data_IF_153833866640
#
_entry.id   IF_153833866640
#
_cell.length_a   1.000
_cell.length_b   1.000
_cell.length_c   1.000
_cell.angle_alpha   90.00
_cell.angle_beta   90.00
_cell.angle_gamma   90.00
#
_symmetry.space_group_name_H-M   'P 1'
#
loop_
_entity.id
_entity.type
_entity.pdbx_description
1 polymer ?
#
# COMPACT_ATOMS: atom_id res chain seq x y z
N UNK A 1 12.16 31.39 -19.10
CA UNK A 1 11.01 30.36 -18.28
C UNK A 1 10.39 31.03 -17.22
N UNK A 2 10.42 32.10 -16.99
CA UNK A 2 9.48 33.57 -16.29
C UNK A 2 7.89 33.37 -16.84
N UNK A 3 8.06 33.07 -17.89
CA UNK A 3 6.54 32.95 -18.55
C UNK A 3 6.07 31.49 -18.49
N UNK A 4 7.01 30.62 -18.86
CA UNK A 4 6.20 29.42 -18.54
C UNK A 4 5.82 28.63 -17.19
N UNK A 5 6.16 29.40 -16.43
CA UNK A 5 6.04 29.57 -14.65
C UNK A 5 4.05 30.14 -14.43
N UNK A 6 3.85 31.08 -15.16
CA UNK A 6 3.06 31.84 -15.12
C UNK A 6 1.86 31.04 -15.76
N UNK A 7 2.48 30.37 -16.94
CA UNK A 7 1.56 29.68 -18.02
C UNK A 7 0.57 28.32 -17.30
N UNK A 8 1.13 27.84 -16.22
CA UNK A 8 1.04 26.33 -15.45
C UNK A 8 0.19 27.07 -14.51
N UNK A 9 0.38 28.31 -13.47
CA UNK A 9 -0.16 28.29 -12.22
C UNK A 9 -1.65 29.21 -13.02
N UNK A 10 -1.85 29.28 -13.98
CA UNK A 10 -3.52 29.71 -14.54
C UNK A 10 -4.18 28.84 -15.02
N UNK A 11 -3.39 27.34 -15.40
CA UNK A 11 -3.72 26.25 -16.15
C UNK A 11 -4.77 25.40 -14.67
N UNK A 12 -3.49 25.43 -13.68
CA UNK A 12 -4.02 24.99 -12.44
C UNK A 12 -4.96 25.88 -11.73
N UNK A 13 -4.96 26.60 -12.19
CA UNK A 13 -6.28 28.03 -11.07
C UNK A 13 -7.91 27.22 -12.31
N UNK A 14 -6.91 27.32 -13.69
CA UNK A 14 -8.50 26.98 -14.44
C UNK A 14 -9.51 25.72 -14.07
N UNK A 15 -8.22 24.62 -13.95
CA UNK A 15 -8.70 23.26 -13.42
C UNK A 15 -9.28 23.38 -11.88
N UNK A 16 -9.17 24.14 -11.40
CA UNK A 16 -9.18 24.17 -9.70
C UNK A 16 -10.66 25.00 -9.53
N UNK A 17 -10.63 26.07 -10.72
CA UNK A 17 -11.70 26.42 -10.63
C UNK A 17 -12.84 25.71 -11.23
N UNK A 18 -12.56 24.89 -12.41
CA UNK A 18 -13.32 23.77 -13.08
C UNK A 18 -14.26 22.59 -11.81
N UNK A 19 -13.46 22.70 -11.20
CA UNK A 19 -13.82 21.72 -10.11
C UNK A 19 -14.82 22.53 -9.10
N UNK A 20 -14.46 23.67 -8.69
CA UNK A 20 -15.32 24.19 -8.02
C UNK A 20 -16.63 24.73 -8.52
N UNK A 21 -16.23 25.23 -9.36
CA UNK A 21 -17.93 25.34 -10.52
C UNK A 21 -18.79 24.60 -10.19
N UNK A 22 -18.59 23.21 -10.14
CA UNK A 22 -19.34 22.49 -9.85
C UNK A 22 -20.01 22.74 -8.94
N UNK A 23 -19.57 23.25 -7.38
CA UNK A 23 -20.25 23.21 -6.28
C UNK A 23 -21.16 25.06 -6.23
N UNK A 24 -21.00 25.77 -7.20
CA UNK A 24 -21.63 27.26 -7.06
C UNK A 24 -23.28 26.67 -8.02
N UNK A 25 -23.83 26.91 -7.07
CA UNK A 25 -25.37 26.93 -6.72
C UNK A 25 -25.78 25.67 -6.16
N UNK A 26 -24.89 24.72 -5.56
CA UNK A 26 -25.58 24.14 -5.23
C UNK A 26 -25.90 24.53 -3.27
N UNK A 27 -27.00 23.52 -3.21
CA UNK A 27 -27.34 24.41 -1.79
C UNK A 27 -26.14 24.48 -0.53
N UNK A 28 -26.35 25.24 0.62
CA UNK A 28 -25.46 26.08 1.26
C UNK A 28 -24.84 24.54 2.38
N UNK A 29 -25.74 23.88 2.32
CA UNK A 29 -25.67 22.38 3.32
C UNK A 29 -24.57 21.62 3.06
N UNK A 30 -24.95 20.96 1.45
CA UNK A 30 -23.79 20.70 0.51
C UNK A 30 -22.91 21.05 0.09
N UNK A 31 -22.62 22.70 0.19
CA UNK A 31 -21.58 23.60 0.05
C UNK A 31 -20.95 23.21 1.63
N UNK A 32 -21.17 23.83 2.64
CA UNK A 32 -20.68 23.79 4.09
C UNK A 32 -19.63 22.20 4.28
N UNK A 33 -20.32 20.87 3.96
CA UNK A 33 -19.53 20.12 4.56
C UNK A 33 -18.92 19.68 3.15
N UNK A 34 -18.62 19.89 1.70
CA UNK A 34 -17.72 20.28 0.98
C UNK A 34 -16.72 20.60 1.61
N UNK A 35 -16.68 21.89 2.12
CA UNK A 35 -15.85 22.89 2.31
C UNK A 35 -15.02 22.33 3.59
N UNK A 36 -15.86 21.65 4.80
CA UNK A 36 -15.68 20.61 5.83
C UNK A 36 -14.81 19.79 5.30
N UNK A 37 -15.12 18.92 4.51
CA UNK A 37 -13.79 17.85 4.19
C UNK A 37 -12.73 18.46 3.30
N UNK A 38 -13.00 19.45 2.67
CA UNK A 38 -11.57 20.37 1.81
C UNK A 38 -10.74 21.03 2.80
N UNK A 39 -11.28 21.41 4.06
CA UNK A 39 -10.70 22.20 4.96
C UNK A 39 -9.88 20.87 5.95
N UNK A 40 -10.59 19.85 6.36
CA UNK A 40 -10.12 18.98 6.96
C UNK A 40 -9.05 17.95 6.74
N UNK A 41 -8.43 18.17 5.31
CA UNK A 41 -7.86 17.17 4.21
C UNK A 41 -6.63 18.18 3.91
N UNK A 42 -6.64 19.34 4.05
CA UNK A 42 -5.70 20.76 3.39
C UNK A 42 -5.18 20.84 4.86
N UNK A 43 -5.61 21.08 6.21
CA UNK A 43 -5.10 21.34 7.52
C UNK A 43 -3.76 21.07 7.73
N UNK A 44 -3.49 19.49 7.52
CA UNK A 44 -1.89 19.28 7.55
C UNK A 44 -1.09 19.74 7.04
N UNK A 45 -1.24 20.15 6.15
CA UNK A 45 -0.24 21.46 4.76
C UNK A 45 -0.91 22.14 5.30
N UNK A 46 -1.97 22.72 5.86
CA UNK A 46 -1.51 24.36 6.10
C UNK A 46 -1.39 24.96 6.86
N UNK A 47 -1.38 23.79 8.39
CA UNK A 47 -0.79 24.11 9.79
C UNK A 47 0.29 23.61 9.80
N UNK A 48 0.89 22.61 9.43
CA UNK A 48 1.88 21.79 9.91
C UNK A 48 3.31 22.71 9.72
N UNK A 49 4.14 23.46 10.08
CA UNK A 49 5.27 24.42 9.61
C UNK A 49 6.29 23.32 8.94
N UNK A 50 6.49 22.64 9.34
CA UNK A 50 7.64 21.19 9.41
C UNK A 50 6.93 20.57 8.11
N UNK A 51 5.84 20.09 7.79
CA UNK A 51 5.31 19.90 6.39
C UNK A 51 5.50 21.02 5.46
N UNK A 52 5.04 22.06 5.56
CA UNK A 52 5.36 23.33 5.11
C UNK A 52 6.61 23.39 4.44
N UNK A 53 7.59 23.12 5.29
CA UNK A 53 8.93 23.54 5.05
C UNK A 53 9.47 22.53 4.11
N UNK A 54 9.23 21.39 4.61
CA UNK A 54 9.50 19.73 4.16
C UNK A 54 9.34 19.86 2.71
N UNK A 55 8.15 20.61 2.21
CA UNK A 55 7.78 20.58 0.91
C UNK A 55 7.64 21.72 0.20
N UNK A 56 8.28 22.82 0.18
CA UNK A 56 8.50 24.08 -0.39
C UNK A 56 10.02 23.56 -1.25
N UNK A 57 9.23 24.00 -2.10
CA UNK A 57 10.83 24.12 -3.06
C UNK A 57 12.04 24.88 -3.00
N UNK A 58 12.95 23.93 -3.08
CA UNK A 58 13.93 23.41 -2.87
C UNK A 58 14.82 24.57 -3.05
N UNK A 59 15.92 25.83 -2.67
CA UNK A 59 16.85 26.36 -3.13
C UNK A 59 17.78 25.12 -4.09
N UNK A 60 17.94 25.29 -5.40
CA UNK A 60 19.33 25.03 -6.11
C UNK A 60 20.31 24.72 -5.61
N UNK A 61 20.88 25.13 -4.16
CA UNK A 61 22.05 24.11 -3.87
C UNK A 61 21.49 22.94 -2.60
N UNK A 62 19.96 23.36 -2.13
CA UNK A 62 19.58 22.70 -1.21
C UNK A 62 19.17 20.74 -1.60
N UNK A 63 19.26 19.75 -1.03
CA UNK A 63 19.36 18.38 -1.51
C UNK A 63 17.53 18.39 -1.08
N UNK A 64 16.93 17.66 -2.69
CA UNK A 64 15.80 17.53 -2.56
C UNK A 64 15.20 16.69 -2.76
N UNK A 65 14.05 15.24 -2.43
CA UNK A 65 14.06 14.30 -2.81
C UNK A 65 12.94 14.17 -3.90
N UNK A 66 13.08 13.59 -4.57
CA UNK A 66 11.96 13.69 -5.71
C UNK A 66 12.20 11.63 -6.37
N UNK A 67 10.58 11.35 -6.62
CA UNK A 67 10.56 9.78 -7.08
C UNK A 67 11.92 9.26 -7.93
N UNK A 68 12.31 10.05 -9.05
CA UNK A 68 13.42 9.98 -9.34
C UNK A 68 14.81 9.72 -8.85
N UNK A 69 15.25 10.29 -7.32
CA UNK A 69 16.09 9.91 -6.63
C UNK A 69 16.37 8.76 -6.08
N UNK A 70 15.06 7.79 -6.33
CA UNK A 70 14.42 6.48 -6.26
C UNK A 70 15.49 5.23 -7.36
N UNK A 71 15.58 6.12 -8.24
CA UNK A 71 16.72 5.24 -9.26
C UNK A 71 18.23 4.93 -8.65
N UNK A 72 18.62 5.55 -8.02
CA UNK A 72 19.91 5.67 -7.36
C UNK A 72 20.35 5.68 -5.89
N UNK A 73 19.27 5.91 -5.03
CA UNK A 73 19.39 6.23 -3.40
C UNK A 73 18.14 5.09 -2.96
N UNK A 74 18.58 4.79 -2.05
CA UNK A 74 17.69 4.25 -1.04
C UNK A 74 16.63 5.29 0.04
N UNK A 75 15.64 5.56 -0.12
CA UNK A 75 15.09 6.68 0.76
C UNK A 75 14.13 5.72 1.91
N UNK A 76 14.21 6.17 2.89
CA UNK A 76 13.62 5.45 4.30
C UNK A 76 12.71 6.82 4.63
N UNK A 77 11.26 6.36 4.98
CA UNK A 77 10.59 7.59 5.60
C UNK A 77 10.49 6.60 6.53
N UNK A 78 10.54 7.56 7.89
CA UNK A 78 10.61 7.21 9.30
C UNK A 78 9.36 8.08 9.72
N UNK A 79 8.26 7.42 9.99
CA UNK A 79 7.10 7.89 10.81
C UNK A 79 6.64 7.55 12.08
N UNK A 80 6.90 7.57 13.60
CA UNK A 80 6.61 7.18 14.58
C UNK A 80 5.34 6.86 14.97
N UNK A 81 4.33 5.22 15.34
CA UNK A 81 3.56 5.16 15.89
C UNK A 81 2.13 5.66 15.70
N UNK A 82 2.66 6.47 16.56
CA UNK A 82 1.46 7.29 17.44
C UNK A 82 1.11 8.77 16.99
N UNK A 83 1.96 9.11 15.92
CA UNK A 83 1.88 10.06 14.54
C UNK A 83 1.32 9.36 12.73
N UNK A 84 1.39 7.97 13.24
CA UNK A 84 0.76 7.41 11.54
C UNK A 84 -0.66 8.17 11.18
N UNK A 85 -1.30 8.24 12.06
CA UNK A 85 -2.90 8.70 12.16
C UNK A 85 -2.95 10.13 10.95
N UNK A 86 -1.79 11.16 11.91
CA UNK A 86 -1.69 12.06 10.85
C UNK A 86 -1.19 12.65 10.03
N UNK A 87 -0.14 11.42 9.70
CA UNK A 87 0.77 11.75 8.52
C UNK A 87 0.35 10.80 7.41
N UNK A 88 -0.79 9.50 7.65
CA UNK A 88 -1.17 8.63 6.80
C UNK A 88 -1.69 9.21 5.39
N UNK A 89 -1.43 10.11 5.14
CA UNK A 89 -2.54 11.00 4.14
C UNK A 89 -1.42 11.65 3.13
N UNK A 90 -0.21 12.25 3.92
CA UNK A 90 0.89 12.14 3.68
C UNK A 90 1.89 11.25 2.97
N UNK A 91 1.70 10.22 3.34
CA UNK A 91 2.48 9.09 3.27
C UNK A 91 1.98 8.38 1.76
N UNK A 92 0.62 8.57 1.63
CA UNK A 92 -0.04 7.70 0.81
C UNK A 92 0.03 8.98 -0.74
N UNK A 93 0.11 10.03 -0.64
CA UNK A 93 0.67 11.01 -1.26
C UNK A 93 1.90 11.07 -1.87
N UNK A 94 2.97 10.97 -1.35
CA UNK A 94 4.30 10.42 -1.35
C UNK A 94 4.30 9.20 -2.02
N UNK A 95 3.43 8.14 -2.00
CA UNK A 95 3.77 6.86 -2.64
C UNK A 95 2.97 6.71 -3.57
N UNK A 96 2.11 7.64 -3.85
CA UNK A 96 1.11 7.56 -4.92
C UNK A 96 1.78 8.49 -6.36
N UNK A 97 2.39 9.85 -5.82
CA UNK A 97 3.26 10.09 -6.66
C UNK A 97 3.98 9.25 -7.07
N UNK A 98 4.88 8.63 -6.46
CA UNK A 98 6.30 7.72 -6.93
C UNK A 98 6.28 6.91 -7.29
N UNK A 99 4.45 6.21 -7.33
CA UNK A 99 4.24 5.45 -7.89
C UNK A 99 3.55 5.56 -9.64
N UNK A 100 2.96 6.56 -9.45
CA UNK A 100 2.67 7.03 -11.01
C UNK A 100 3.72 7.74 -11.28
N UNK A 101 5.00 8.38 -11.55
CA UNK A 101 6.23 8.48 -11.83
C UNK A 101 6.62 7.56 -12.74
N UNK A 102 6.54 6.03 -12.11
CA UNK A 102 7.36 4.94 -12.64
C UNK A 102 6.54 4.40 -13.19
N UNK A 103 5.18 4.48 -13.50
CA UNK A 103 4.27 4.01 -14.62
C UNK A 103 4.59 4.23 -16.01
N UNK A 104 5.52 5.10 -16.22
CA UNK A 104 5.70 6.08 -17.32
C UNK A 104 7.47 5.66 -17.70
N UNK A 105 8.07 4.78 -16.58
CA UNK A 105 9.53 4.34 -16.39
C UNK A 105 9.84 3.67 -18.10
N UNK A 106 11.22 4.00 -18.28
CA UNK A 106 11.26 3.00 -19.54
C UNK A 106 11.48 1.96 -19.15
N UNK A 107 11.32 0.58 -20.24
CA UNK A 107 11.36 -0.97 -19.81
C UNK A 107 12.75 -1.23 -19.85
N UNK A 108 13.35 -0.56 -20.73
CA UNK A 108 15.02 -0.74 -20.92
C UNK A 108 15.69 -0.33 -19.41
N UNK A 109 15.39 -0.08 -18.49
CA UNK A 109 15.69 0.18 -17.17
C UNK A 109 16.06 -0.86 -16.67
N UNK A 110 16.65 -1.85 -16.36
CA UNK A 110 16.60 -3.21 -15.73
C UNK A 110 16.84 -3.22 -13.92
N UNK A 111 17.31 -1.94 -13.27
CA UNK A 111 17.40 -2.11 -11.94
C UNK A 111 16.09 -1.95 -11.75
N UNK A 112 16.08 -3.43 -10.28
CA UNK A 112 14.86 -3.27 -9.65
C UNK A 112 14.90 -1.95 -8.76
N UNK A 113 13.49 -1.54 -8.27
CA UNK A 113 12.84 -0.52 -7.18
C UNK A 113 11.82 -1.86 -6.65
N UNK A 114 12.23 -1.72 -5.26
CA UNK A 114 11.41 -2.25 -4.65
C UNK A 114 10.43 -0.75 -3.25
N UNK A 115 9.76 -0.97 -3.41
CA UNK A 115 8.37 -0.39 -2.59
C UNK A 115 7.82 -1.33 -0.98
N UNK A 116 8.42 -0.67 -0.32
CA UNK A 116 8.30 -1.68 1.52
C UNK A 116 7.49 -0.86 1.92
N UNK A 117 6.43 -1.37 1.90
CA UNK A 117 5.30 -0.26 2.76
C UNK A 117 4.79 -1.40 3.84
N UNK A 118 5.41 -0.72 5.24
CA UNK A 118 5.14 -0.91 6.30
C UNK A 118 3.69 -0.71 6.73
N UNK A 119 2.90 -1.14 7.91
CA UNK A 119 1.78 -0.66 8.10
C UNK A 119 0.95 -0.08 7.10
N UNK A 120 1.05 -1.72 5.91
CA UNK A 120 -0.18 -0.78 4.91
C UNK A 120 -0.96 -0.21 5.11
N UNK A 121 -2.08 -0.88 6.47
CA UNK A 121 -3.10 -0.04 6.51
C UNK A 121 -3.39 1.49 6.67
N UNK A 122 -1.98 1.63 7.31
CA UNK A 122 -2.23 3.46 7.67
C UNK A 122 -1.68 4.00 6.41
N UNK A 123 -1.74 3.86 5.60
CA UNK A 123 -1.53 4.34 4.01
C UNK A 123 -2.80 5.54 3.76
N UNK A 124 -3.95 4.20 4.41
CA UNK A 124 -5.34 4.55 3.34
C UNK A 124 -5.28 3.90 2.23
N UNK A 125 -6.41 4.37 1.35
CA UNK A 125 -6.91 3.57 0.06
C UNK A 125 -5.69 4.34 -0.94
N UNK A 126 -4.51 3.57 -1.76
CA UNK A 126 -3.55 3.20 -2.73
C UNK A 126 -4.69 2.64 -3.82
N UNK A 127 -4.44 2.73 -5.52
CA UNK A 127 -4.13 2.37 -6.23
C UNK A 127 -3.32 1.31 -6.28
N UNK A 128 -3.11 0.16 -5.70
CA UNK A 128 -2.30 -0.51 -5.22
C UNK A 128 -2.54 -2.00 -6.21
N UNK A 129 -3.52 -2.20 -6.67
CA UNK A 129 -4.38 -3.26 -7.41
C UNK A 129 -3.52 -2.89 -8.85
N UNK A 130 -4.09 -2.19 -9.54
CA UNK A 130 -3.47 -0.92 -10.38
C UNK A 130 -1.98 -0.56 -10.40
N UNK A 131 -1.44 -0.58 -9.63
CA UNK A 131 0.53 -0.17 -9.37
C UNK A 131 0.91 -1.72 -9.47
N UNK A 132 0.00 -2.68 -8.99
CA UNK A 132 0.87 -3.77 -9.29
C UNK A 132 0.96 -4.81 -10.55
N UNK A 133 0.01 -4.31 -11.72
CA UNK A 133 -0.16 -4.92 -12.68
C UNK A 133 0.77 -3.89 -13.65
N UNK A 134 1.08 -2.60 -12.84
CA UNK A 134 1.46 -1.81 -14.61
C UNK A 134 3.30 -1.55 -14.24
N UNK A 135 3.28 -1.48 -12.41
CA UNK A 135 5.12 -1.46 -11.91
C UNK A 135 5.55 -2.85 -12.19
N UNK A 136 5.08 -3.72 -12.32
CA UNK A 136 5.75 -4.82 -12.34
C UNK A 136 6.75 -5.25 -13.86
N UNK A 137 5.97 -4.78 -14.60
CA UNK A 137 6.79 -4.73 -16.42
C UNK A 137 7.88 -3.96 -16.46
N UNK A 138 7.78 -2.87 -15.38
CA UNK A 138 8.74 -1.53 -14.96
C UNK A 138 9.93 -1.76 -13.99
N UNK A 139 10.48 -3.46 -13.96
CA UNK A 139 10.66 -3.73 -12.76
C UNK A 139 10.82 -3.36 -11.38
N UNK A 140 9.75 -2.62 -10.81
CA UNK A 140 9.01 -2.32 -9.96
C UNK A 140 8.37 -3.30 -8.76
N UNK A 141 8.91 -3.59 -8.07
CA UNK A 141 8.43 -4.29 -7.02
C UNK A 141 7.89 -4.02 -5.77
N UNK A 142 6.50 -4.64 -5.12
CA UNK A 142 5.71 -3.53 -4.15
C UNK A 142 5.96 -4.92 -2.86
N UNK A 143 5.90 -4.55 -1.56
CA UNK A 143 5.92 -5.15 -0.66
C UNK A 143 5.10 -4.57 0.27
N UNK A 144 4.15 -5.14 0.98
CA UNK A 144 2.57 -4.84 2.04
C UNK A 144 3.26 -5.54 3.16
N UNK A 145 3.48 -5.10 4.22
CA UNK A 145 3.07 -5.77 5.10
C UNK A 145 1.66 -5.27 5.88
N UNK A 146 0.97 -6.32 6.40
CA UNK A 146 -0.26 -6.03 7.02
C UNK A 146 -0.43 -7.18 8.43
N UNK A 147 -1.52 -6.26 9.48
CA UNK A 147 -1.33 -7.05 10.72
C UNK A 147 -2.77 -8.43 10.80
N UNK A 148 -3.50 -7.93 9.67
CA UNK A 148 -4.71 -8.70 9.39
C UNK A 148 -5.34 -8.51 8.53
N UNK A 149 -6.12 -9.40 7.56
CA UNK A 149 -7.13 -9.29 6.77
C UNK A 149 -8.07 -7.83 6.79
N UNK A 150 -8.65 -7.78 7.96
CA UNK A 150 -9.76 -7.12 8.12
C UNK A 150 -9.29 -5.59 8.21
N UNK A 151 -7.94 -5.47 8.65
CA UNK A 151 -7.70 -4.02 8.22
C UNK A 151 -7.54 -3.81 6.62
N UNK A 152 -6.94 -4.61 5.98
CA UNK A 152 -7.27 -4.29 4.51
C UNK A 152 -8.91 -4.10 4.01
N UNK A 153 -9.80 -4.72 4.51
CA UNK A 153 -11.23 -4.78 4.49
C UNK A 153 -11.63 -3.83 4.94
N UNK A 154 -11.13 -3.29 5.87
CA UNK A 154 -11.90 -1.80 6.41
C UNK A 154 -11.22 -0.45 5.65
N UNK A 155 -10.68 -0.69 4.85
CA UNK A 155 -10.15 0.62 3.79
C UNK A 155 -10.35 0.10 2.03
N UNK A 156 -10.24 -1.04 2.06
CA UNK A 156 -10.61 -1.56 0.24
C UNK A 156 -11.40 -2.31 0.24
N UNK A 157 -12.68 -2.64 1.03
CA UNK A 157 -13.65 -4.08 1.24
C UNK A 157 -12.53 -5.23 0.73
N UNK A 158 -13.39 -6.35 0.98
CA UNK A 158 -13.33 -8.03 0.74
C UNK A 158 -13.10 -7.94 -0.38
N UNK A 159 -13.92 -7.24 -1.81
CA UNK A 159 -14.05 -8.02 -3.36
C UNK A 159 -12.34 -7.25 -3.77
N UNK A 160 -11.96 -5.62 -3.26
CA UNK A 160 -11.05 -5.54 -3.85
C UNK A 160 -9.86 -5.99 -2.94
N UNK A 161 -9.67 -6.19 -2.08
CA UNK A 161 -8.72 -7.03 -1.13
C UNK A 161 -8.62 -8.53 -1.58
N UNK A 162 -9.66 -9.50 -1.98
CA UNK A 162 -9.36 -10.19 -3.16
C UNK A 162 -8.65 -10.12 -4.22
N UNK A 163 -8.77 -9.07 -5.12
CA UNK A 163 -8.37 -8.89 -6.20
C UNK A 163 -6.67 -8.26 -6.27
N UNK A 164 -6.61 -7.72 -4.80
CA UNK A 164 -5.17 -7.12 -4.67
C UNK A 164 -4.58 -8.30 -3.95
N UNK A 165 -4.92 -9.24 -3.24
CA UNK A 165 -4.17 -10.61 -2.99
C UNK A 165 -3.69 -11.64 -4.22
N UNK A 166 -4.60 -11.41 -4.97
CA UNK A 166 -4.60 -12.41 -6.55
C UNK A 166 -3.59 -11.70 -7.18
N UNK A 167 -3.22 -10.24 -6.99
CA UNK A 167 -1.93 -10.30 -7.69
C UNK A 167 -0.46 -9.65 -7.24
N UNK A 168 -0.38 -10.36 -5.98
CA UNK A 168 0.74 -10.86 -5.36
C UNK A 168 1.66 -12.28 -5.36
N UNK A 169 2.63 -12.16 -5.95
CA UNK A 169 3.37 -13.45 -6.55
C UNK A 169 3.67 -14.27 -5.02
N UNK A 170 3.84 -13.71 -4.18
CA UNK A 170 4.16 -14.41 -2.83
C UNK A 170 2.99 -13.57 -1.97
N UNK A 171 2.99 -14.48 -1.11
CA UNK A 171 2.38 -13.85 0.66
C UNK A 171 3.32 -14.70 1.16
N UNK A 172 4.01 -14.02 2.49
CA UNK A 172 4.36 -14.71 3.58
C UNK A 172 3.40 -14.33 4.48
N UNK A 173 3.24 -15.66 5.13
CA UNK A 173 2.73 -15.72 6.97
C UNK A 173 3.54 -15.88 7.72
N UNK A 174 3.52 -14.97 8.64
CA UNK A 174 4.18 -15.19 9.76
C UNK A 174 3.59 -15.37 10.91
N UNK A 175 1.99 -15.65 11.14
CA UNK A 175 1.00 -15.58 11.83
C UNK A 175 0.19 -14.75 11.77
N UNK A 176 -1.04 -15.66 12.13
CA UNK A 176 -2.24 -14.50 12.51
C UNK A 176 -3.25 -14.77 13.53
N UNK A 177 -3.62 -14.25 14.23
CA UNK A 177 -4.95 -14.14 15.29
C UNK A 177 -6.01 -14.16 15.17
N UNK A 178 -6.83 -13.68 14.18
CA UNK A 178 -8.17 -13.40 13.61
C UNK A 178 -8.62 -14.73 12.68
N UNK A 179 -9.59 -15.35 13.33
CA UNK A 179 -10.74 -16.33 12.89
C UNK A 179 -10.67 -16.40 11.46
N UNK A 180 -11.00 -15.13 10.59
CA UNK A 180 -11.13 -15.22 9.50
C UNK A 180 -9.53 -15.01 8.36
N UNK A 181 -9.21 -14.67 8.94
CA UNK A 181 -7.56 -14.58 8.55
C UNK A 181 -6.93 -15.93 8.27
N UNK A 182 -7.22 -16.73 9.80
CA UNK A 182 -6.90 -18.36 10.04
C UNK A 182 -7.46 -19.12 8.78
N UNK A 183 -8.68 -18.81 8.45
CA UNK A 183 -9.57 -19.67 7.76
C UNK A 183 -8.74 -19.24 6.41
N UNK A 184 -8.80 -18.51 6.11
CA UNK A 184 -8.02 -17.68 4.55
C UNK A 184 -7.17 -18.79 4.42
N UNK A 185 -5.98 -18.51 5.11
CA UNK A 185 -4.81 -19.24 5.15
C UNK A 185 -4.40 -20.26 4.98
N UNK A 186 -5.24 -20.70 5.90
CA UNK A 186 -5.39 -22.34 6.16
C UNK A 186 -6.05 -22.79 4.80
N UNK A 187 -7.08 -22.71 3.97
CA UNK A 187 -7.70 -22.87 2.62
C UNK A 187 -6.74 -22.54 1.57
N UNK A 188 -5.66 -21.52 1.57
CA UNK A 188 -4.89 -21.39 0.75
C UNK A 188 -3.73 -21.93 1.06
N UNK A 189 -3.56 -22.52 2.50
CA UNK A 189 -1.83 -23.39 2.27
C UNK A 189 -2.26 -24.48 1.63
N UNK A 190 -3.54 -25.52 1.00
CA UNK A 190 -4.42 -26.40 1.17
C UNK A 190 -4.33 -27.46 1.50
N UNK A 191 -5.37 -28.74 1.60
CA UNK A 191 -5.46 -29.73 1.90
C UNK A 191 -4.71 -30.90 1.46
N UNK A 192 -4.30 -32.31 2.77
CA UNK A 192 -3.84 -33.41 2.37
C UNK A 192 -4.66 -34.32 2.78
N UNK A 193 -4.74 -35.44 1.98
CA UNK A 193 -4.99 -36.86 2.40
C UNK A 193 -4.22 -37.62 3.18
N UNK A 194 -4.70 -38.34 4.04
CA UNK A 194 -3.51 -39.19 4.60
C UNK A 194 -3.19 -40.51 3.63
N UNK A 195 -1.92 -40.84 3.48
CA UNK A 195 -1.64 -41.97 3.19
C UNK A 195 -1.86 -43.45 3.93
N UNK A 196 -2.14 -43.04 4.80
CA UNK A 196 -2.85 -44.26 5.76
C UNK A 196 -3.92 -44.71 5.67
N UNK A 197 -5.08 -43.76 5.04
CA UNK A 197 -6.18 -43.90 4.73
C UNK A 197 -6.61 -44.89 3.62
N UNK A 198 -6.71 -46.25 3.59
CA UNK A 198 -7.24 -47.33 2.18
C UNK A 198 -8.58 -46.61 1.97
N UNK A 199 -9.57 -46.02 2.48
CA UNK A 199 -10.60 -45.55 2.30
C UNK A 199 -11.10 -44.57 1.32
N UNK A 200 -11.61 -44.46 0.58
CA UNK A 200 -11.76 -43.14 -0.27
C UNK A 200 -13.09 -42.58 -0.03
N UNK A 201 -13.85 -42.68 0.88
CA UNK A 201 -14.37 -41.63 1.64
C UNK A 201 -13.75 -41.03 2.60
N UNK A 202 -12.34 -40.68 2.58
CA UNK A 202 -11.93 -39.92 3.59
C UNK A 202 -11.66 -38.96 3.15
N UNK A 203 -12.56 -37.43 4.38
CA UNK A 203 -12.39 -36.23 3.69
C UNK A 203 -11.12 -35.56 4.17
N UNK A 204 -10.65 -35.34 3.00
CA UNK A 204 -9.47 -34.47 3.19
C UNK A 204 -9.37 -33.32 4.11
N UNK A 205 -8.07 -33.46 4.58
CA UNK A 205 -7.95 -32.62 6.05
C UNK A 205 -6.93 -31.44 5.63
N UNK A 206 -7.23 -30.14 6.18
CA UNK A 206 -6.72 -29.00 5.89
C UNK A 206 -4.50 -29.53 6.29
N UNK A 207 -3.95 -29.08 5.36
CA UNK A 207 -2.35 -29.10 5.74
C UNK A 207 -2.03 -28.87 6.93
N UNK A 208 -2.61 -27.76 7.35
CA UNK A 208 -2.60 -26.45 8.82
C UNK A 208 -3.93 -26.30 9.19
N UNK A 209 -4.04 -26.71 10.64
CA UNK A 209 -5.59 -26.29 11.29
C UNK A 209 -5.62 -24.67 11.06
N UNK A 210 -6.68 -24.15 10.73
CA UNK A 210 -6.71 -22.56 10.82
C UNK A 210 -5.93 -21.91 12.88
N UNK A 211 -6.39 -22.52 13.60
CA UNK A 211 -6.72 -22.49 15.14
C UNK A 211 -4.63 -22.51 15.32
N UNK A 212 -4.04 -23.26 14.72
CA UNK A 212 -2.81 -23.56 14.54
C UNK A 212 -2.03 -22.64 14.09
N UNK A 213 -2.38 -21.60 13.33
CA UNK A 213 -1.95 -20.15 12.24
C UNK A 213 -1.17 -19.64 13.53
N UNK A 214 -2.19 -19.05 14.12
CA UNK A 214 -1.66 -18.09 15.55
C UNK A 214 -0.36 -18.68 16.58
N UNK A 215 0.22 -19.98 16.25
CA UNK A 215 1.11 -20.25 16.98
C UNK A 215 2.39 -20.99 16.27
N UNK A 216 2.50 -20.09 14.91
CA UNK A 216 3.73 -20.25 14.19
C UNK A 216 5.39 -19.79 14.22
N UNK A 217 5.33 -19.69 15.90
CA UNK A 217 6.48 -19.57 16.54
C UNK A 217 7.81 -18.91 16.01
N UNK A 218 8.48 -20.14 15.73
CA UNK A 218 9.66 -20.58 15.24
C UNK A 218 9.16 -20.54 13.21
N UNK A 219 7.97 -20.76 12.71
CA UNK A 219 7.97 -21.06 11.25
C UNK A 219 7.03 -20.12 10.83
N UNK A 220 7.25 -19.93 9.45
CA UNK A 220 6.15 -19.28 8.37
C UNK A 220 6.24 -20.39 7.40
N UNK A 221 4.78 -19.41 6.72
CA UNK A 221 4.92 -20.18 5.44
C UNK A 221 4.89 -19.21 4.47
N UNK A 222 5.04 -19.40 3.25
CA UNK A 222 5.55 -18.82 1.77
C UNK A 222 4.55 -19.87 0.69
N UNK A 223 3.83 -18.83 0.64
CA UNK A 223 2.57 -18.92 -0.43
C UNK A 223 2.95 -18.46 -1.76
N UNK A 224 2.51 -19.04 -2.91
CA UNK A 224 3.15 -18.61 -4.46
C UNK A 224 2.16 -19.85 -5.31
N UNK A 225 2.20 -19.40 -6.65
CA UNK A 225 1.39 -20.10 -7.51
C UNK A 225 1.83 -21.52 -7.60
N UNK A 226 3.07 -21.88 -6.87
CA UNK A 226 3.40 -23.23 -7.13
C UNK A 226 2.81 -24.25 -5.45
N UNK A 227 2.85 -23.65 -4.63
CA UNK A 227 1.71 -24.52 -3.36
C UNK A 227 2.46 -23.33 -2.22
N UNK A 228 1.85 -24.08 -1.26
CA UNK A 228 3.00 -23.31 0.02
C UNK A 228 4.04 -24.24 0.39
N UNK A 229 4.93 -23.44 1.19
CA UNK A 229 6.51 -23.96 1.54
C UNK A 229 6.24 -23.61 3.13
N UNK A 230 6.35 -24.49 4.17
CA UNK A 230 6.78 -24.02 5.27
C UNK A 230 8.49 -23.55 5.69
N UNK A 231 8.37 -23.10 6.50
CA UNK A 231 10.24 -22.83 6.37
C UNK A 231 10.30 -22.02 7.96
N UNK A 232 11.80 -22.04 8.83
CA UNK A 232 11.71 -21.69 9.59
C UNK A 232 12.06 -20.24 9.73
N UNK A 233 11.63 -19.41 10.69
CA UNK A 233 11.84 -18.09 10.61
C UNK A 233 13.65 -17.42 11.23
N UNK A 234 13.94 -16.85 10.27
CA UNK A 234 15.44 -16.49 10.62
C UNK A 234 15.53 -15.17 11.46
N UNK A 235 15.81 -15.28 13.03
CA UNK A 235 15.92 -13.50 13.35
C UNK A 235 17.02 -12.73 13.45
N UNK A 236 16.96 -11.52 12.84
CA UNK A 236 18.01 -10.68 12.34
C UNK A 236 18.99 -10.47 14.15
N UNK A 237 18.69 -11.24 15.03
CA UNK A 237 19.26 -10.69 16.33
C UNK A 237 19.52 -12.59 16.97
N UNK A 238 19.75 -13.28 16.25
CA UNK A 238 20.05 -14.47 16.60
C UNK A 238 21.90 -14.96 15.92
#
# INVERSE_FOLDING_TARGET
DYYASRGLGDVYKRQANMYISSFVGASEQNTAGCKQAADDALKLFATNEKIKNALRKSASYEPSISPATLETNSVYIYIPDEKLKIYGDLLRIITAQSMEYFSSRPKEHTQMILFCLDEFASFGKLQITEALRKLRKRHIRIMVLTQSLADLDMIYGKDERKAMLGNFKFTVLLGCKDTETQEYFSKMIGEKRSPLETDSSAKPQPIIKPADLAHLEQDLFVICDDGAIRLRKNFYFQ
#
